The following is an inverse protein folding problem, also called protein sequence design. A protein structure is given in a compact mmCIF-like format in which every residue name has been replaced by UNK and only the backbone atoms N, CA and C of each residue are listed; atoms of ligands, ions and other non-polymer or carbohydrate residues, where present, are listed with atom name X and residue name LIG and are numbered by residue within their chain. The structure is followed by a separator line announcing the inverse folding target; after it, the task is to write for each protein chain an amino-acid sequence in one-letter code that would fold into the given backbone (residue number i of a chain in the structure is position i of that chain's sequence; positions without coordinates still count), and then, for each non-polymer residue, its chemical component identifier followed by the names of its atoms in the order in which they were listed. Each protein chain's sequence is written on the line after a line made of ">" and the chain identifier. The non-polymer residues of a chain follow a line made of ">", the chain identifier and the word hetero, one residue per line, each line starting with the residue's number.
data_IF_560806930485
#
_entry.id   IF_560806930485
#
_cell.length_a   1.000
_cell.length_b   1.000
_cell.length_c   1.000
_cell.angle_alpha   90.00
_cell.angle_beta   90.00
_cell.angle_gamma   90.00
#
_symmetry.space_group_name_H-M   'P 1'
#
loop_
_entity.id
_entity.type
_entity.pdbx_description
1 polymer ?
#
# COMPACT_ATOMS: atom_id res chain seq x y z
N UNK A 1 -1.46 0.78 37.76
CA UNK A 1 -2.90 0.01 37.45
C UNK A 1 -3.13 1.69 36.74
N UNK A 2 -3.89 1.42 35.62
CA UNK A 2 -4.54 2.80 35.46
C UNK A 2 -5.81 3.70 35.77
N UNK A 3 -5.78 4.36 36.40
CA UNK A 3 -6.47 5.50 37.08
C UNK A 3 -7.89 5.37 36.40
N UNK A 4 -8.38 4.60 35.83
CA UNK A 4 -9.43 4.81 35.21
C UNK A 4 -10.34 3.45 35.10
N UNK A 5 -11.31 2.96 35.01
CA UNK A 5 -12.04 1.64 34.75
C UNK A 5 -12.48 1.94 33.40
N UNK A 6 -13.19 2.73 32.97
CA UNK A 6 -13.56 2.98 31.42
C UNK A 6 -12.97 4.13 30.65
N UNK A 7 -12.45 3.80 29.19
CA UNK A 7 -11.68 5.05 28.88
C UNK A 7 -12.74 5.10 27.26
N UNK A 8 -12.95 6.37 27.07
CA UNK A 8 -13.59 6.69 25.99
C UNK A 8 -12.08 7.27 25.21
N UNK A 9 -11.51 6.58 24.00
CA UNK A 9 -10.78 6.78 22.92
C UNK A 9 -11.74 7.42 21.23
N UNK A 10 -11.05 8.72 21.25
CA UNK A 10 -11.89 9.41 19.90
C UNK A 10 -10.51 10.16 19.08
N UNK A 11 -10.44 10.37 17.96
CA UNK A 11 -9.52 10.94 17.08
C UNK A 11 -9.83 12.68 17.75
N UNK A 12 -8.69 12.74 17.13
CA UNK A 12 -8.10 14.63 17.25
C UNK A 12 -9.34 15.18 16.06
N UNK A 13 -10.31 16.31 16.07
CA UNK A 13 -10.57 16.81 15.41
C UNK A 13 -12.30 16.47 15.12
N UNK A 14 -12.37 15.85 16.67
CA UNK A 14 -14.24 15.81 16.49
C UNK A 14 -14.69 17.47 16.39
N UNK A 15 -15.79 17.55 15.95
CA UNK A 15 -16.73 19.13 16.48
C UNK A 15 -16.81 18.66 17.80
N UNK A 16 -17.12 20.13 18.62
CA UNK A 16 -17.15 20.32 19.89
C UNK A 16 -18.64 20.09 20.15
N UNK A 17 -19.36 19.11 21.57
CA UNK A 17 -20.56 18.52 21.58
C UNK A 17 -20.54 17.88 20.74
N UNK A 18 -20.06 16.43 19.66
CA UNK A 18 -20.35 15.76 19.31
C UNK A 18 -20.29 14.24 20.05
N UNK A 19 -20.11 14.76 21.79
CA UNK A 19 -19.91 13.16 21.85
C UNK A 19 -20.77 13.66 23.42
N UNK A 20 -21.49 14.85 23.26
CA UNK A 20 -22.08 15.38 25.25
C UNK A 20 -23.44 14.22 24.82
N UNK A 21 -24.01 13.91 24.30
CA UNK A 21 -24.81 13.18 24.15
C UNK A 21 -24.72 11.61 25.14
N UNK A 22 -23.72 11.66 24.40
CA UNK A 22 -22.99 10.18 25.05
C UNK A 22 -22.32 9.89 26.08
N UNK A 23 -21.23 11.06 26.62
CA UNK A 23 -21.42 11.28 27.92
C UNK A 23 -22.21 11.52 28.58
N UNK A 24 -23.27 12.40 28.71
CA UNK A 24 -24.51 12.31 29.88
C UNK A 24 -25.20 10.64 29.21
N UNK A 25 -25.18 9.88 28.48
CA UNK A 25 -25.96 8.64 28.83
C UNK A 25 -25.21 7.53 29.85
N UNK A 26 -23.51 8.41 30.32
CA UNK A 26 -22.62 6.82 31.05
C UNK A 26 -23.18 7.19 32.39
N UNK A 27 -23.24 5.79 32.94
CA UNK A 27 -23.94 5.95 34.44
C UNK A 27 -21.82 6.42 35.18
N UNK A 28 -22.71 7.68 35.80
CA UNK A 28 -21.52 8.50 36.44
C UNK A 28 -21.33 7.49 37.89
N UNK A 29 -22.15 7.05 38.27
CA UNK A 29 -21.84 6.34 39.63
C UNK A 29 -21.23 5.16 39.54
N UNK A 30 -19.94 4.86 40.64
CA UNK A 30 -19.53 3.70 40.58
C UNK A 30 -18.13 3.13 39.86
N UNK A 31 -17.79 4.27 38.38
CA UNK A 31 -16.67 3.87 37.56
C UNK A 31 -15.95 5.17 37.45
N UNK A 32 -15.01 5.40 37.58
CA UNK A 32 -14.05 6.18 36.86
C UNK A 32 -13.73 6.22 35.61
N UNK A 33 -14.42 7.28 34.98
CA UNK A 33 -14.27 7.41 33.27
C UNK A 33 -13.33 8.21 32.85
N UNK A 34 -12.58 8.24 31.87
CA UNK A 34 -11.46 8.88 31.49
C UNK A 34 -11.66 9.00 29.72
N UNK A 35 -11.62 10.50 29.09
CA UNK A 35 -11.66 10.77 27.88
C UNK A 35 -9.83 10.77 27.67
N UNK A 36 -9.61 10.20 26.18
CA UNK A 36 -8.21 9.92 25.54
C UNK A 36 -8.35 10.04 24.19
N UNK A 37 -8.00 11.47 23.94
CA UNK A 37 -8.08 12.25 22.63
C UNK A 37 -6.48 11.50 21.99
N UNK A 38 -6.48 10.80 20.71
CA UNK A 38 -5.39 10.59 20.12
C UNK A 38 -5.58 11.13 18.59
N UNK A 39 -4.00 11.70 18.69
CA UNK A 39 -3.71 12.14 17.11
C UNK A 39 -3.66 10.53 16.55
N UNK A 40 -4.54 10.68 14.83
CA UNK A 40 -4.04 9.91 13.76
C UNK A 40 -2.72 9.47 13.57
N UNK A 41 -1.85 8.40 13.75
CA UNK A 41 -0.88 8.10 13.67
C UNK A 41 -0.77 7.03 12.77
N UNK A 42 0.59 7.12 11.90
CA UNK A 42 1.02 6.31 10.65
C UNK A 42 0.46 4.24 10.76
N UNK A 43 -0.16 4.12 11.92
CA UNK A 43 -0.77 2.87 12.39
C UNK A 43 -1.03 2.22 11.19
N UNK A 44 -1.84 3.27 9.97
CA UNK A 44 -2.04 2.64 8.53
C UNK A 44 -0.91 2.24 8.17
N UNK A 45 0.76 2.23 7.91
CA UNK A 45 1.21 1.99 7.05
C UNK A 45 1.63 0.60 7.37
N UNK A 46 1.30 -0.79 8.39
CA UNK A 46 1.42 -1.72 8.14
C UNK A 46 0.14 -2.44 7.87
N UNK A 47 -1.25 -1.64 7.98
CA UNK A 47 -2.56 -1.90 7.28
C UNK A 47 -2.63 -1.87 6.62
N UNK A 48 -1.60 -1.21 5.08
CA UNK A 48 -1.32 -0.65 3.64
C UNK A 48 -0.46 -1.50 3.46
N UNK A 49 0.48 -2.24 4.01
CA UNK A 49 1.20 -3.48 3.38
C UNK A 49 0.99 -4.68 3.32
N UNK A 50 -0.18 -5.44 3.96
CA UNK A 50 -0.85 -6.81 3.81
C UNK A 50 -1.51 -7.22 2.49
N UNK A 51 -2.53 -5.54 1.93
CA UNK A 51 -3.18 -5.68 0.72
C UNK A 51 -2.22 -5.80 -0.25
N UNK A 52 -0.98 -4.84 -0.12
CA UNK A 52 -0.17 -4.58 -1.29
C UNK A 52 0.96 -6.12 -1.32
N UNK A 53 1.29 -7.10 -0.73
CA UNK A 53 1.82 -7.63 -0.48
C UNK A 53 0.70 -8.71 -0.94
N UNK A 54 -0.23 -8.92 -0.68
CA UNK A 54 -1.46 -10.05 -1.46
C UNK A 54 -1.40 -9.80 -2.93
N UNK A 55 -1.79 -8.19 -3.16
CA UNK A 55 -1.54 -7.89 -4.72
C UNK A 55 -0.50 -8.60 -5.50
N UNK A 56 0.94 -8.37 -4.64
CA UNK A 56 2.08 -8.96 -5.44
C UNK A 56 2.03 -10.35 -5.56
N UNK A 57 1.19 -10.85 -4.34
CA UNK A 57 1.73 -12.91 -3.99
C UNK A 57 0.46 -12.59 -5.45
N UNK A 58 -1.01 -11.97 -5.50
CA UNK A 58 -1.49 -13.08 -6.56
C UNK A 58 -1.14 -12.44 -8.12
N UNK A 59 0.15 -11.69 -8.48
CA UNK A 59 0.42 -10.88 -9.51
C UNK A 59 1.66 -11.89 -9.75
N UNK A 60 2.36 -12.62 -8.82
CA UNK A 60 3.46 -13.04 -9.16
C UNK A 60 3.40 -14.12 -10.62
N UNK A 61 2.32 -15.41 -10.59
CA UNK A 61 2.64 -16.02 -11.75
C UNK A 61 2.17 -15.15 -12.82
N UNK A 62 1.62 -14.37 -12.87
CA UNK A 62 1.89 -13.10 -14.11
C UNK A 62 3.02 -12.84 -14.57
N UNK A 63 3.97 -12.44 -13.66
CA UNK A 63 5.45 -12.00 -13.79
C UNK A 63 5.80 -12.92 -13.72
N UNK A 64 6.15 -14.18 -13.76
CA UNK A 64 6.62 -15.55 -13.84
C UNK A 64 6.76 -16.17 -14.66
N UNK A 65 5.26 -16.19 -16.21
CA UNK A 65 5.25 -16.16 -16.84
C UNK A 65 4.98 -15.43 -18.27
N UNK A 66 4.78 -14.13 -18.11
CA UNK A 66 4.45 -13.53 -19.04
C UNK A 66 6.13 -12.51 -19.66
N UNK A 67 6.43 -12.17 -18.21
CA UNK A 67 7.52 -10.79 -17.83
C UNK A 67 8.97 -11.83 -18.27
N UNK A 68 9.08 -13.49 -17.99
CA UNK A 68 9.86 -14.03 -18.15
C UNK A 68 10.12 -14.05 -19.80
N UNK A 69 9.11 -15.02 -19.99
CA UNK A 69 9.12 -15.00 -21.29
C UNK A 69 9.04 -14.02 -22.38
N UNK A 70 8.69 -13.04 -22.06
CA UNK A 70 8.97 -11.71 -22.86
C UNK A 70 10.56 -11.24 -22.90
N UNK A 71 10.99 -11.60 -21.67
CA UNK A 71 12.72 -11.74 -21.14
C UNK A 71 13.29 -12.54 -22.66
N UNK A 72 12.95 -13.22 -22.07
CA UNK A 72 13.55 -14.48 -22.88
C UNK A 72 13.73 -14.83 -24.59
N UNK A 73 12.09 -14.15 -25.07
CA UNK A 73 11.81 -13.74 -26.34
C UNK A 73 12.60 -12.65 -27.16
N UNK A 74 12.96 -11.35 -26.13
CA UNK A 74 13.70 -10.45 -26.17
C UNK A 74 15.01 -10.39 -26.77
N UNK A 75 15.75 -11.68 -26.01
CA UNK A 75 17.13 -11.61 -25.43
C UNK A 75 17.54 -12.73 -26.92
N UNK A 76 16.68 -13.68 -27.08
CA UNK A 76 16.88 -14.72 -28.55
C UNK A 76 16.31 -14.53 -29.35
N UNK A 77 15.73 -13.46 -29.65
CA UNK A 77 14.58 -13.70 -31.15
C UNK A 77 14.58 -11.92 -31.39
N UNK A 78 14.54 -10.95 -30.15
CA UNK A 78 14.42 -9.94 -30.94
C UNK A 78 15.55 -9.29 -31.05
N UNK A 79 16.46 -9.26 -30.04
CA UNK A 79 17.72 -8.45 -30.02
C UNK A 79 18.59 -8.96 -30.94
N UNK A 80 18.52 -10.22 -31.68
CA UNK A 80 19.83 -10.65 -32.76
C UNK A 80 19.47 -10.49 -34.02
N UNK A 81 17.91 -10.13 -34.53
CA UNK A 81 17.24 -9.79 -35.38
C UNK A 81 17.06 -7.98 -35.69
N UNK A 82 17.12 -7.29 -34.38
CA UNK A 82 17.52 -5.95 -34.16
C UNK A 82 18.56 -5.65 -34.52
N UNK A 83 19.83 -6.11 -34.04
CA UNK A 83 21.48 -6.17 -33.95
C UNK A 83 21.59 -6.33 -35.78
N UNK A 84 21.37 -7.70 -36.40
CA UNK A 84 21.45 -7.39 -37.57
C UNK A 84 20.76 -6.62 -38.54
N UNK A 85 19.35 -6.43 -38.33
CA UNK A 85 18.92 -5.04 -39.44
C UNK A 85 19.52 -4.19 -39.48
N UNK A 86 20.13 -3.16 -38.23
CA UNK A 86 20.93 -2.57 -37.73
C UNK A 86 22.53 -2.86 -38.71
N UNK A 87 23.15 -3.45 -38.90
CA UNK A 87 24.13 -4.04 -39.40
C UNK A 87 24.25 -4.15 -40.82
N UNK A 88 23.26 -4.47 -41.11
CA UNK A 88 22.76 -4.62 -42.94
C UNK A 88 22.24 -3.05 -43.43
N UNK A 89 21.93 -2.21 -42.75
CA UNK A 89 21.70 -1.18 -43.07
C UNK A 89 23.09 -0.15 -43.07
N UNK A 90 23.73 -0.26 -42.04
CA UNK A 90 25.05 0.09 -41.77
C UNK A 90 25.82 -0.33 -43.11
N UNK A 91 25.83 -1.85 -43.81
CA UNK A 91 26.81 -1.89 -44.61
C UNK A 91 26.04 -1.53 -45.82
N UNK A 92 24.59 -1.40 -45.91
CA UNK A 92 24.32 -1.10 -47.37
C UNK A 92 24.33 0.52 -47.72
N UNK A 93 24.67 1.21 -46.81
CA UNK A 93 24.81 2.60 -47.13
C UNK A 93 26.65 3.51 -46.77
N UNK A 94 27.25 1.97 -46.60
CA UNK A 94 28.58 2.59 -47.12
C UNK A 94 29.03 1.59 -48.05
N UNK A 95 28.27 0.76 -49.55
CA UNK A 95 28.42 0.59 -50.60
C UNK A 95 28.04 1.44 -51.50
N UNK A 96 27.20 2.47 -51.24
CA UNK A 96 26.34 3.61 -52.25
C UNK A 96 27.31 4.83 -51.75
#
# INVERSE_FOLDING_TARGET
>A
MPDFDIALRYFTGLPDGYLDDFWESLPTSGFRVADREFQPGPFAAMEWLVPTAVAIYIAKPFFDVVIKRAADDFGDVVYPRLKSGIARLVNSTLLD
#
